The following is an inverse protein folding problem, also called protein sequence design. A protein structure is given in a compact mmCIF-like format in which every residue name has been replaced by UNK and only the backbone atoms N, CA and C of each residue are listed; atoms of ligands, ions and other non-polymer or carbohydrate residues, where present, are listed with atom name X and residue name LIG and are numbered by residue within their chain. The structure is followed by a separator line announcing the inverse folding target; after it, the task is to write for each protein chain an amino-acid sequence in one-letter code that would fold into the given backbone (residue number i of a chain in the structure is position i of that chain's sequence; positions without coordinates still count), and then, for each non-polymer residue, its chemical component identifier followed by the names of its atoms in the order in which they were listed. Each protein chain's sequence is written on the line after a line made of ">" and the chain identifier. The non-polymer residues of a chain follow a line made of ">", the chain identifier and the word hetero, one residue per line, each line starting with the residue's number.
data_IF_604517622468
#
_entry.id   IF_604517622468
#
_cell.length_a   1.000
_cell.length_b   1.000
_cell.length_c   1.000
_cell.angle_alpha   90.00
_cell.angle_beta   90.00
_cell.angle_gamma   90.00
#
_symmetry.space_group_name_H-M   'P 1'
#
loop_
_entity.id
_entity.type
_entity.pdbx_description
1 polymer ?
#
# COMPACT_ATOMS: atom_id res chain seq x y z
N UNK A 1 21.65 14.93 6.81
CA UNK A 1 21.47 15.90 7.70
C UNK A 1 23.06 15.13 8.67
N UNK A 2 23.58 16.12 9.13
CA UNK A 2 24.94 15.57 9.88
C UNK A 2 25.29 16.23 11.41
N UNK A 3 25.89 14.99 12.40
CA UNK A 3 25.94 15.91 13.27
C UNK A 3 26.97 16.11 13.50
N UNK A 4 27.14 17.54 14.23
CA UNK A 4 28.11 18.89 14.47
C UNK A 4 29.10 17.53 15.47
N UNK A 5 28.38 17.41 16.82
CA UNK A 5 28.81 16.71 17.90
C UNK A 5 29.64 15.19 17.56
N UNK A 6 29.16 13.95 16.94
CA UNK A 6 29.80 12.69 16.66
C UNK A 6 30.18 12.27 15.49
N UNK A 7 29.78 13.14 14.58
CA UNK A 7 30.56 13.23 13.13
C UNK A 7 29.27 11.91 12.41
N UNK A 8 28.49 11.96 12.61
CA UNK A 8 27.64 10.23 12.05
C UNK A 8 26.79 11.41 10.90
N UNK A 9 26.95 10.87 9.93
CA UNK A 9 26.03 11.23 8.52
C UNK A 9 24.77 10.59 8.54
N UNK A 10 23.78 11.49 8.97
CA UNK A 10 22.64 10.89 9.08
C UNK A 10 21.51 10.86 7.60
N UNK A 11 21.62 9.59 7.54
CA UNK A 11 20.34 9.71 6.02
C UNK A 11 18.81 9.93 6.15
N UNK A 12 18.60 9.45 7.19
CA UNK A 12 17.11 9.98 7.74
C UNK A 12 16.86 11.35 8.10
N UNK A 13 16.01 12.25 6.84
CA UNK A 13 16.22 13.61 6.57
C UNK A 13 14.38 13.67 7.66
N UNK A 14 14.18 12.93 8.47
CA UNK A 14 13.23 13.13 9.69
C UNK A 14 13.49 13.40 11.45
N UNK A 15 14.17 12.96 11.44
CA UNK A 15 14.71 12.74 12.87
C UNK A 15 15.37 14.32 13.65
N UNK A 16 14.78 14.96 14.34
CA UNK A 16 15.54 16.22 14.98
C UNK A 16 16.21 15.78 15.52
N UNK A 17 16.34 14.73 16.07
CA UNK A 17 17.66 14.37 17.35
C UNK A 17 18.30 13.45 16.59
N UNK A 18 19.70 13.02 16.69
CA UNK A 18 20.88 12.34 16.64
C UNK A 18 20.56 11.06 17.47
N UNK A 19 20.42 9.74 17.27
CA UNK A 19 20.37 8.68 17.79
C UNK A 19 21.67 7.88 18.74
N UNK A 20 22.60 8.59 18.02
CA UNK A 20 24.18 8.36 18.31
C UNK A 20 24.24 8.85 19.92
N UNK A 21 23.71 10.62 19.72
CA UNK A 21 24.27 10.85 20.97
C UNK A 21 23.32 12.38 21.23
N UNK A 22 22.14 11.66 21.11
CA UNK A 22 21.26 12.77 21.77
C UNK A 22 20.96 14.22 21.37
N UNK A 23 22.04 14.46 20.11
CA UNK A 23 21.90 15.60 20.01
C UNK A 23 21.03 16.60 18.98
N UNK A 24 20.43 17.64 18.60
CA UNK A 24 19.98 18.28 17.88
C UNK A 24 20.10 18.40 16.71
N UNK A 25 19.61 17.69 15.29
CA UNK A 25 20.32 18.08 14.08
C UNK A 25 20.25 19.02 13.28
N UNK A 26 20.80 19.80 12.68
CA UNK A 26 21.02 21.16 11.83
C UNK A 26 19.89 20.62 10.35
N UNK A 27 19.36 21.32 10.36
CA UNK A 27 18.89 21.07 9.43
C UNK A 27 19.33 21.91 8.05
N UNK A 28 19.29 20.94 6.95
CA UNK A 28 20.07 21.44 5.57
C UNK A 28 19.83 22.78 5.36
N UNK A 29 20.21 23.74 4.93
CA UNK A 29 19.86 25.03 4.36
C UNK A 29 18.85 24.67 3.28
N UNK A 30 17.91 25.76 3.42
CA UNK A 30 16.71 25.28 2.50
C UNK A 30 17.08 25.95 1.17
N UNK A 31 17.39 25.74 0.28
CA UNK A 31 17.89 26.15 -1.00
C UNK A 31 17.05 27.03 -1.59
N UNK A 32 16.99 28.57 -1.73
CA UNK A 32 16.36 29.19 -2.38
C UNK A 32 15.86 28.97 -3.61
N UNK A 33 14.74 29.04 -4.10
CA UNK A 33 14.30 28.99 -5.40
C UNK A 33 15.72 29.57 -6.75
N UNK A 34 16.31 28.98 -7.02
CA UNK A 34 17.11 29.75 -8.06
C UNK A 34 16.13 29.35 -9.29
N UNK A 35 15.25 30.09 -9.69
CA UNK A 35 15.08 30.32 -11.25
C UNK A 35 14.51 31.73 -11.51
N UNK A 36 15.75 32.00 -11.91
CA UNK A 36 15.57 33.57 -12.75
C UNK A 36 14.78 33.09 -14.34
N UNK A 37 13.80 32.88 -14.32
CA UNK A 37 13.05 32.41 -15.80
C UNK A 37 13.06 33.47 -16.61
N UNK A 38 14.40 33.79 -17.91
CA UNK A 38 14.35 35.08 -18.41
C UNK A 38 13.18 34.87 -19.41
N UNK A 39 12.73 36.67 -19.44
CA UNK A 39 11.66 37.07 -20.08
C UNK A 39 11.34 36.55 -21.13
N UNK A 40 10.57 36.06 -21.97
CA UNK A 40 10.54 35.45 -23.33
C UNK A 40 10.14 36.24 -24.26
N UNK A 41 11.52 36.47 -25.04
CA UNK A 41 11.42 37.60 -26.47
C UNK A 41 10.51 37.12 -27.50
N UNK A 42 9.96 37.72 -28.24
CA UNK A 42 9.05 37.98 -29.01
C UNK A 42 9.84 38.68 -30.44
N UNK A 43 10.57 38.33 -30.31
CA UNK A 43 11.74 39.10 -31.35
C UNK A 43 11.80 37.83 -32.54
N UNK A 44 10.59 38.77 -33.74
CA UNK A 44 10.74 37.58 -34.82
C UNK A 44 9.30 36.84 -35.38
N UNK A 45 8.76 36.77 -34.05
CA UNK A 45 7.34 36.25 -34.27
C UNK A 45 6.21 36.94 -34.58
N UNK A 46 4.99 36.51 -35.87
CA UNK A 46 4.35 36.85 -36.58
C UNK A 46 2.85 37.12 -34.81
N UNK A 47 1.99 37.77 -35.61
CA UNK A 47 0.60 38.45 -33.82
C UNK A 47 0.53 36.80 -33.99
N UNK A 48 0.17 36.16 -34.78
CA UNK A 48 -0.43 34.39 -34.40
C UNK A 48 0.51 33.85 -33.90
N UNK A 49 1.69 33.24 -34.03
CA UNK A 49 2.93 32.70 -33.26
C UNK A 49 2.53 33.23 -32.08
N UNK A 50 2.81 34.41 -31.50
CA UNK A 50 2.34 34.91 -30.07
C UNK A 50 1.25 34.56 -29.47
N UNK A 51 0.32 34.71 -29.84
CA UNK A 51 -0.97 33.88 -29.68
C UNK A 51 -0.93 32.63 -29.42
N UNK A 52 -0.41 31.73 -30.09
CA UNK A 52 -0.14 30.26 -30.29
C UNK A 52 0.41 30.13 -29.01
N UNK A 53 1.61 30.50 -28.72
CA UNK A 53 2.85 30.27 -27.03
C UNK A 53 1.68 30.59 -26.09
N UNK A 54 1.38 31.80 -26.38
CA UNK A 54 0.38 31.99 -24.94
C UNK A 54 -0.97 31.44 -24.45
N UNK A 55 -1.70 30.86 -25.70
CA UNK A 55 -2.83 30.19 -25.53
C UNK A 55 -2.27 28.37 -25.33
N UNK A 56 -1.51 27.96 -25.96
CA UNK A 56 -0.95 26.64 -24.76
C UNK A 56 0.22 26.83 -23.68
N UNK A 57 0.25 27.60 -23.67
CA UNK A 57 0.94 28.46 -22.02
C UNK A 57 -0.28 28.36 -21.31
N UNK A 58 -1.72 28.83 -21.52
CA UNK A 58 -2.58 29.14 -20.28
C UNK A 58 -3.69 28.34 -20.49
N UNK A 59 -3.92 27.41 -21.77
CA UNK A 59 -4.88 26.43 -21.84
C UNK A 59 -4.43 25.31 -21.76
N UNK A 60 -3.54 24.56 -22.32
CA UNK A 60 -2.66 23.76 -22.93
C UNK A 60 -1.98 23.03 -21.39
N UNK A 61 -1.72 23.70 -20.83
CA UNK A 61 -0.51 23.75 -19.42
C UNK A 61 -1.39 23.12 -18.41
N UNK A 62 -2.72 23.75 -18.19
CA UNK A 62 -4.10 23.14 -16.79
C UNK A 62 -4.60 22.07 -17.92
N UNK A 63 -4.95 21.85 -18.89
CA UNK A 63 -5.23 20.78 -19.37
C UNK A 63 -4.63 19.58 -19.07
N UNK A 64 -3.10 19.48 -19.75
CA UNK A 64 -2.36 18.34 -19.22
C UNK A 64 -1.99 17.96 -17.95
N UNK A 65 -1.92 18.99 -16.94
CA UNK A 65 -2.15 18.77 -15.33
C UNK A 65 -3.47 18.25 -14.93
N UNK A 66 -4.29 19.02 -15.68
CA UNK A 66 -6.32 18.15 -15.27
C UNK A 66 -5.80 16.67 -15.46
N UNK A 67 -5.27 16.38 -16.96
CA UNK A 67 -5.55 14.96 -17.43
C UNK A 67 -4.53 14.19 -16.58
N UNK A 68 -3.16 14.71 -16.33
CA UNK A 68 -2.32 14.15 -15.03
C UNK A 68 -3.02 13.98 -13.90
N UNK A 69 -3.62 14.96 -13.50
CA UNK A 69 -4.51 14.57 -12.10
C UNK A 69 -5.11 13.50 -11.97
N UNK A 70 -5.96 13.41 -13.20
CA UNK A 70 -7.14 12.33 -13.04
C UNK A 70 -6.44 10.69 -12.50
N UNK A 71 -5.32 10.37 -13.04
CA UNK A 71 -4.68 9.37 -12.73
C UNK A 71 -4.12 9.04 -10.96
N UNK A 72 -4.23 10.04 -10.71
CA UNK A 72 -3.77 10.08 -9.03
C UNK A 72 -4.88 10.07 -8.47
N UNK A 73 -6.25 10.91 -8.85
CA UNK A 73 -7.12 10.75 -7.35
C UNK A 73 -7.97 9.28 -7.99
N UNK A 74 -7.93 8.74 -8.97
CA UNK A 74 -9.09 7.12 -9.26
C UNK A 74 -7.85 5.65 -7.98
N UNK A 75 -6.88 6.18 -8.21
CA UNK A 75 -5.98 5.05 -6.96
C UNK A 75 -6.27 5.00 -6.12
N UNK A 76 -6.59 6.04 -5.74
CA UNK A 76 -6.58 6.52 -3.94
C UNK A 76 -8.36 6.29 -3.35
N UNK A 77 -9.12 5.93 -4.72
CA UNK A 77 -10.69 5.79 -4.39
C UNK A 77 -10.65 4.31 -4.43
N UNK A 78 -9.95 3.72 -5.19
CA UNK A 78 -10.23 2.55 -5.87
C UNK A 78 -9.98 1.52 -4.39
N UNK A 79 -8.74 1.60 -4.33
CA UNK A 79 -7.38 0.94 -3.13
C UNK A 79 -8.31 0.94 -1.66
N UNK A 80 -8.89 2.00 -1.42
CA UNK A 80 -9.93 2.22 -0.08
C UNK A 80 -11.11 1.32 0.27
N UNK A 81 -11.70 1.54 -1.54
CA UNK A 81 -13.05 0.75 -1.29
C UNK A 81 -13.13 -0.97 -1.33
N UNK A 82 -11.55 -1.25 -2.26
CA UNK A 82 -11.19 -2.72 -2.08
C UNK A 82 -11.50 -3.38 -0.73
N UNK A 83 -10.59 -2.69 -0.24
CA UNK A 83 -9.65 -3.17 1.06
C UNK A 83 -11.00 -2.73 2.27
N UNK A 84 -12.02 -1.70 2.21
CA UNK A 84 -13.06 -1.81 3.22
C UNK A 84 -13.77 -3.05 2.69
N UNK A 85 -13.87 -3.34 2.06
CA UNK A 85 -14.98 -4.65 1.09
C UNK A 85 -14.67 -6.37 1.40
N UNK A 86 -13.47 -5.85 1.23
CA UNK A 86 -12.25 -7.66 1.97
C UNK A 86 -13.01 -6.62 3.45
N UNK A 87 -12.48 -6.27 4.21
CA UNK A 87 -13.08 -6.44 5.65
C UNK A 87 -14.38 -6.55 6.14
N UNK A 88 -15.22 -6.23 5.12
CA UNK A 88 -16.60 -6.58 5.51
C UNK A 88 -16.83 -8.32 5.57
N UNK A 89 -16.07 -7.87 3.90
CA UNK A 89 -16.53 -9.75 3.82
C UNK A 89 -16.12 -10.51 4.74
N UNK A 90 -14.84 -10.60 4.91
CA UNK A 90 -14.15 -11.09 6.30
C UNK A 90 -14.66 -11.22 7.39
N UNK A 91 -15.41 -9.98 8.05
CA UNK A 91 -16.04 -9.86 9.28
C UNK A 91 -17.33 -10.63 9.22
N UNK A 92 -18.04 -11.04 8.23
CA UNK A 92 -19.11 -10.99 8.10
C UNK A 92 -19.32 -13.03 7.79
N UNK A 93 -17.51 -13.15 7.42
CA UNK A 93 -17.27 -14.18 7.15
C UNK A 93 -17.03 -15.22 8.78
N UNK A 94 -16.45 -13.88 9.97
CA UNK A 94 -16.03 -14.84 11.16
C UNK A 94 -17.63 -14.65 11.86
N UNK A 95 -18.48 -13.79 11.58
CA UNK A 95 -19.67 -13.94 12.29
C UNK A 95 -20.71 -15.18 12.05
N UNK A 96 -20.46 -15.71 10.65
CA UNK A 96 -21.11 -16.95 10.15
C UNK A 96 -20.28 -17.90 11.08
N UNK A 97 -19.20 -17.86 10.85
CA UNK A 97 -18.35 -18.70 11.34
C UNK A 97 -18.64 -19.26 13.24
N UNK A 98 -18.89 -18.07 13.80
CA UNK A 98 -19.21 -18.25 15.47
C UNK A 98 -20.85 -18.66 15.16
N UNK A 99 -21.66 -18.45 14.50
CA UNK A 99 -22.93 -19.09 14.49
C UNK A 99 -22.95 -20.62 14.08
N UNK A 100 -22.01 -21.14 13.72
CA UNK A 100 -21.34 -23.07 13.31
C UNK A 100 -21.68 -22.89 11.31
N UNK A 101 -22.04 -21.70 10.70
CA UNK A 101 -22.23 -21.90 9.59
C UNK A 101 -20.88 -21.96 8.75
N UNK A 102 -20.53 -22.81 8.94
CA UNK A 102 -19.40 -23.06 8.42
C UNK A 102 -19.18 -22.89 6.87
N UNK A 103 -20.03 -23.13 6.30
CA UNK A 103 -20.27 -23.31 4.52
C UNK A 103 -20.55 -22.34 4.11
N UNK A 104 -20.59 -21.39 4.89
CA UNK A 104 -21.54 -19.95 4.39
C UNK A 104 -20.43 -19.24 4.73
N UNK A 105 -19.53 -19.45 5.91
CA UNK A 105 -17.99 -18.30 6.39
C UNK A 105 -17.51 -18.72 5.02
N UNK A 106 -16.99 -19.84 4.81
CA UNK A 106 -16.25 -20.43 3.50
C UNK A 106 -16.78 -19.65 2.29
N UNK A 107 -17.77 -19.34 2.26
CA UNK A 107 -17.70 -18.33 0.93
C UNK A 107 -17.59 -16.52 1.29
N UNK A 108 -17.91 -16.14 1.97
CA UNK A 108 -17.61 -14.95 2.77
C UNK A 108 -15.94 -14.96 2.82
N UNK A 109 -15.19 -15.69 3.09
CA UNK A 109 -14.25 -15.89 3.50
C UNK A 109 -12.82 -15.22 1.95
N UNK A 110 -13.79 -15.97 0.66
CA UNK A 110 -13.39 -16.17 -0.88
C UNK A 110 -13.83 -14.68 -0.99
N UNK A 111 -14.85 -13.97 -0.76
CA UNK A 111 -15.41 -13.36 -1.47
C UNK A 111 -14.47 -12.14 -1.04
N UNK A 112 -13.83 -12.08 0.89
CA UNK A 112 -12.53 -11.27 0.95
C UNK A 112 -11.36 -11.18 0.68
N UNK A 113 -11.23 -12.56 0.07
CA UNK A 113 -9.85 -13.12 -0.42
C UNK A 113 -9.63 -12.29 -2.13
N UNK A 114 -11.14 -12.56 -3.06
CA UNK A 114 -11.76 -12.23 -3.98
C UNK A 114 -10.98 -10.33 -4.61
N UNK A 115 -11.61 -9.83 -3.02
CA UNK A 115 -11.65 -7.99 -3.05
C UNK A 115 -9.78 -7.92 -2.37
N UNK A 116 -9.45 -8.60 -1.41
CA UNK A 116 -8.45 -8.12 -1.54
C UNK A 116 -7.46 -9.68 -0.99
N UNK A 117 -6.48 -9.95 -2.39
CA UNK A 117 -5.95 -11.22 -2.39
C UNK A 117 -4.54 -11.12 -1.76
N UNK A 118 -4.44 -10.17 -0.59
CA UNK A 118 -3.18 -10.16 0.19
C UNK A 118 -3.67 -10.30 1.69
N UNK A 119 -4.97 -10.01 1.72
CA UNK A 119 -5.48 -10.44 2.97
C UNK A 119 -5.24 -11.74 4.16
N UNK A 120 -4.04 -12.11 4.62
CA UNK A 120 -3.90 -12.72 5.36
C UNK A 120 -4.36 -13.97 5.62
N UNK A 121 -4.85 -12.97 7.06
CA UNK A 121 -6.34 -12.87 8.02
C UNK A 121 -7.51 -14.34 6.89
N UNK A 122 -7.65 -13.71 5.83
CA UNK A 122 -9.01 -14.25 4.96
C UNK A 122 -8.39 -16.11 4.99
N UNK A 123 -7.06 -16.10 4.32
CA UNK A 123 -6.35 -17.15 4.44
C UNK A 123 -6.35 -18.54 5.62
N UNK A 124 -6.35 -17.39 6.63
CA UNK A 124 -5.63 -18.29 7.97
C UNK A 124 -7.20 -18.69 8.61
N UNK A 125 -8.63 -18.31 8.19
CA UNK A 125 -9.81 -18.31 8.31
C UNK A 125 -10.16 -19.15 7.45
N UNK A 126 -9.86 -19.54 6.55
CA UNK A 126 -10.25 -20.37 5.44
C UNK A 126 -9.75 -21.80 6.05
N UNK A 127 -8.24 -21.87 6.21
CA UNK A 127 -7.73 -22.57 6.83
C UNK A 127 -8.15 -24.02 7.94
N UNK A 128 -8.17 -22.99 8.54
CA UNK A 128 -9.65 -23.31 9.76
C UNK A 128 -10.82 -23.87 9.81
N UNK A 129 -11.32 -23.04 9.09
CA UNK A 129 -12.69 -24.02 8.66
C UNK A 129 -12.45 -25.37 7.82
N UNK A 130 -11.37 -25.52 6.67
CA UNK A 130 -11.47 -26.75 6.18
C UNK A 130 -10.82 -27.57 7.30
N UNK A 131 -10.17 -27.20 7.65
CA UNK A 131 -9.44 -28.13 9.06
C UNK A 131 -10.12 -29.01 9.24
N UNK A 132 -11.24 -28.33 10.30
CA UNK A 132 -12.65 -28.20 11.12
C UNK A 132 -13.54 -29.30 10.23
N UNK A 133 -13.29 -29.20 8.78
CA UNK A 133 -14.54 -29.65 8.33
C UNK A 133 -13.52 -31.38 7.71
N UNK A 134 -12.78 -31.39 7.68
CA UNK A 134 -11.74 -32.49 7.37
C UNK A 134 -11.23 -32.08 5.86
N UNK A 135 -10.89 -31.37 5.37
CA UNK A 135 -10.72 -30.80 3.97
C UNK A 135 -9.45 -30.13 4.49
N UNK A 136 -8.39 -31.41 4.79
CA UNK A 136 -6.97 -31.12 5.31
C UNK A 136 -6.21 -30.50 3.91
N UNK A 137 -6.43 -30.90 2.74
CA UNK A 137 -6.08 -30.75 1.59
C UNK A 137 -6.03 -29.14 1.42
N UNK A 138 -7.31 -28.66 1.23
CA UNK A 138 -7.64 -26.99 0.81
C UNK A 138 -7.09 -26.13 1.89
N UNK A 139 -7.07 -26.83 3.26
CA UNK A 139 -6.43 -26.43 4.74
C UNK A 139 -4.96 -26.31 4.23
N UNK A 140 -4.16 -26.53 3.85
CA UNK A 140 -2.87 -26.71 3.57
C UNK A 140 -2.33 -25.92 2.72
N UNK A 141 -3.05 -25.48 1.77
CA UNK A 141 -3.14 -24.74 0.79
C UNK A 141 -3.14 -23.11 1.27
N UNK A 142 -4.26 -23.41 1.79
CA UNK A 142 -4.42 -21.96 2.53
C UNK A 142 -3.67 -21.40 3.64
N UNK A 143 -3.65 -22.58 4.43
CA UNK A 143 -2.31 -22.25 5.43
C UNK A 143 -0.62 -21.57 4.95
N UNK A 144 -0.53 -22.43 3.73
CA UNK A 144 0.58 -21.91 2.93
C UNK A 144 0.86 -20.83 2.32
N UNK A 145 -0.29 -20.17 1.67
CA UNK A 145 -0.53 -18.80 1.18
C UNK A 145 -0.69 -17.76 2.91
N UNK A 146 -1.24 -17.93 3.56
CA UNK A 146 -0.94 -17.71 5.20
C UNK A 146 0.14 -17.32 5.33
N UNK A 147 1.14 -18.14 5.47
CA UNK A 147 2.66 -17.99 5.99
C UNK A 147 3.15 -17.29 5.18
N UNK A 148 3.42 -17.50 3.65
CA UNK A 148 3.74 -16.44 2.70
C UNK A 148 3.76 -15.09 2.79
N UNK A 149 2.42 -14.93 3.14
CA UNK A 149 2.11 -13.37 2.81
C UNK A 149 2.24 -12.84 4.86
N UNK A 150 2.00 -14.03 5.88
CA UNK A 150 2.33 -13.44 7.21
C UNK A 150 3.16 -14.29 7.48
N UNK A 151 4.79 -14.48 7.68
CA UNK A 151 5.59 -15.31 8.16
C UNK A 151 5.76 -15.03 9.72
N UNK A 152 5.23 -13.87 10.06
CA UNK A 152 5.18 -13.32 12.01
C UNK A 152 4.00 -13.24 12.43
N UNK A 153 3.06 -13.86 11.62
CA UNK A 153 1.66 -13.55 12.05
C UNK A 153 1.40 -13.99 13.70
N UNK A 154 0.17 -13.44 14.03
CA UNK A 154 -0.21 -14.30 15.32
C UNK A 154 -0.22 -15.93 15.29
N UNK A 155 -1.04 -16.14 14.19
CA UNK A 155 -1.31 -17.52 13.85
C UNK A 155 -0.22 -18.54 13.15
N UNK A 156 0.94 -17.69 12.82
CA UNK A 156 1.88 -18.17 11.73
C UNK A 156 2.55 -19.58 12.50
N UNK A 157 3.31 -18.98 13.84
CA UNK A 157 3.39 -20.44 14.16
C UNK A 157 2.50 -21.93 14.53
N UNK A 158 1.39 -21.41 14.49
CA UNK A 158 0.19 -22.68 14.12
C UNK A 158 -0.02 -23.39 13.07
N UNK A 159 0.09 -22.26 12.10
CA UNK A 159 0.28 -22.81 10.74
C UNK A 159 1.29 -23.53 10.02
N UNK A 160 2.43 -23.03 10.35
CA UNK A 160 3.77 -23.48 9.96
C UNK A 160 3.41 -25.36 10.86
N UNK A 161 3.25 -25.46 11.92
CA UNK A 161 3.22 -26.86 12.70
C UNK A 161 2.23 -27.55 12.04
N UNK A 162 0.78 -27.31 11.49
CA UNK A 162 -0.15 -27.61 10.53
C UNK A 162 0.41 -28.34 9.36
N UNK A 163 1.28 -27.40 8.62
CA UNK A 163 1.64 -27.68 7.32
C UNK A 163 2.90 -29.10 7.62
N UNK A 164 3.32 -29.10 8.68
CA UNK A 164 5.08 -29.47 8.77
C UNK A 164 4.09 -31.19 9.25
N UNK A 165 3.31 -31.38 10.23
CA UNK A 165 2.69 -32.44 10.40
C UNK A 165 2.01 -32.79 8.61
N UNK A 166 0.73 -32.30 8.11
CA UNK A 166 0.51 -32.60 6.79
C UNK A 166 1.82 -32.99 6.07
N UNK A 167 3.00 -32.78 5.89
CA UNK A 167 4.03 -33.75 4.86
C UNK A 167 4.62 -34.90 5.53
N UNK A 168 4.12 -34.98 6.71
CA UNK A 168 4.59 -36.65 7.33
C UNK A 168 3.75 -37.37 7.99
N UNK A 169 2.17 -36.84 6.78
CA UNK A 169 1.57 -38.43 6.47
C UNK A 169 2.14 -38.87 5.21
#
# INVERSE_FOLDING_TARGET
>A
MHCTKCGTQNADQAAAFCPQCGNSLRAPPVAKPSAATKPITWKGMSKGQRLLVVVCAVVGTPLIYFVLLQDAFTDVSTGNASNARAVDAYNAGVSLYTEGKKQDSVAKFREAIEADAKMAQAYNSLAIVYSETGRDDLAYENYSRYVELDPNGAHAARAKEFLQAYKKK
#
